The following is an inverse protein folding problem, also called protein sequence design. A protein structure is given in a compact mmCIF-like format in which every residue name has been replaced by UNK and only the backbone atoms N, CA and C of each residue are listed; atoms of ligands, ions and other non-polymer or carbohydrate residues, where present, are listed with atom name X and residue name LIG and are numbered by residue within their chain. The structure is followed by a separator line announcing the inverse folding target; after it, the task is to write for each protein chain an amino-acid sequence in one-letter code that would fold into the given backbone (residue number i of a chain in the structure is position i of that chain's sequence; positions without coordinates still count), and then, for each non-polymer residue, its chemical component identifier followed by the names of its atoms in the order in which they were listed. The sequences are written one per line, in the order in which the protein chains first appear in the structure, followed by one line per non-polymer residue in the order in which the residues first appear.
data_IF_626259682391
#
_entry.id   IF_626259682391
#
_cell.length_a   1.000
_cell.length_b   1.000
_cell.length_c   1.000
_cell.angle_alpha   90.00
_cell.angle_beta   90.00
_cell.angle_gamma   90.00
#
_symmetry.space_group_name_H-M   'P 1'
#
loop_
_entity.id
_entity.type
_entity.pdbx_description
1 polymer ?
#
# COMPACT_ATOMS: atom_id res chain seq x y z
N UNK A 1 11.58 -11.55 -1.53
CA UNK A 1 10.74 -11.85 -1.45
C UNK A 1 9.96 -10.33 -0.18
N UNK A 2 10.39 -9.89 0.83
CA UNK A 2 10.39 -8.83 1.52
C UNK A 2 10.73 -7.39 0.44
N UNK A 3 12.10 -7.06 0.01
CA UNK A 3 11.86 -6.38 -0.76
C UNK A 3 11.52 -5.52 -1.74
N UNK A 4 10.79 -6.93 -2.51
CA UNK A 4 9.91 -6.70 -3.71
C UNK A 4 8.00 -6.34 -2.68
N UNK A 5 7.93 -7.08 -1.94
CA UNK A 5 6.72 -6.26 -0.81
C UNK A 5 6.66 -4.64 -0.98
N UNK A 6 7.86 -4.83 -0.32
CA UNK A 6 7.72 -2.90 0.02
C UNK A 6 7.81 -2.14 -0.88
N UNK A 7 8.32 -2.70 -2.17
CA UNK A 7 8.55 -1.72 -3.02
C UNK A 7 7.14 -1.71 -3.52
N UNK A 8 6.29 -2.87 -3.79
CA UNK A 8 4.63 -2.76 -3.90
C UNK A 8 4.20 -1.89 -3.16
N UNK A 9 4.02 -2.14 -1.79
CA UNK A 9 3.33 -1.56 -0.78
C UNK A 9 3.68 0.05 -1.04
N UNK A 10 5.27 0.50 -1.07
CA UNK A 10 5.15 1.77 -1.03
C UNK A 10 4.11 2.51 -2.25
N UNK A 11 4.77 1.28 -3.90
CA UNK A 11 3.97 2.12 -4.76
C UNK A 11 1.99 2.47 -4.91
N UNK A 12 1.73 1.25 -4.35
CA UNK A 12 0.45 1.46 -3.95
C UNK A 12 0.00 2.37 -2.97
N UNK A 13 0.55 2.38 -1.68
CA UNK A 13 0.39 3.06 -0.98
C UNK A 13 0.60 4.74 -1.85
N UNK A 14 1.58 4.91 -2.09
CA UNK A 14 1.77 6.30 -2.63
C UNK A 14 0.23 6.81 -3.74
N UNK A 15 -0.11 5.59 -4.59
CA UNK A 15 -0.75 5.99 -5.80
C UNK A 15 -2.61 6.10 -4.74
N UNK A 16 -2.49 5.20 -3.91
CA UNK A 16 -3.88 5.60 -3.33
C UNK A 16 -4.29 6.29 -2.47
N UNK A 17 -2.61 7.32 -1.42
CA UNK A 17 -2.88 8.43 -0.94
C UNK A 17 -3.36 9.50 -1.87
N UNK A 18 -2.48 10.00 -3.07
CA UNK A 18 -2.77 10.76 -3.90
C UNK A 18 -4.14 10.80 -4.49
N UNK A 19 -4.55 9.60 -4.82
CA UNK A 19 -5.77 9.47 -4.90
C UNK A 19 -6.66 10.03 -4.54
N UNK A 20 -7.30 9.33 -2.84
CA UNK A 20 -8.14 9.99 -1.77
C UNK A 20 -7.87 11.44 -0.94
N UNK A 21 -6.44 11.86 -1.25
CA UNK A 21 -6.19 12.85 -0.76
C UNK A 21 -6.60 14.66 -1.97
N UNK A 22 -6.60 13.85 -3.11
CA UNK A 22 -7.22 14.77 -3.97
C UNK A 22 -8.76 14.79 -3.92
N UNK A 23 -9.65 13.40 -3.69
CA UNK A 23 -10.91 13.51 -3.87
C UNK A 23 -10.75 14.03 -1.84
N UNK A 24 -10.14 14.54 -1.32
CA UNK A 24 -10.69 14.95 0.32
C UNK A 24 -10.56 16.27 -0.34
N UNK A 25 -9.91 17.23 -1.30
CA UNK A 25 -9.43 18.67 -1.88
C UNK A 25 -10.90 19.00 -2.70
N UNK A 26 -11.51 18.04 -3.22
CA UNK A 26 -12.88 18.34 -3.66
C UNK A 26 -14.17 18.75 -3.38
N UNK A 27 -14.99 18.80 -1.69
CA UNK A 27 -15.16 19.23 -1.14
C UNK A 27 -15.43 20.90 -0.49
N UNK A 28 -14.35 21.17 0.30
CA UNK A 28 -13.84 22.33 0.33
C UNK A 28 -13.50 23.77 -1.19
N UNK A 29 -12.97 23.13 -2.13
CA UNK A 29 -13.27 23.59 -3.43
C UNK A 29 -14.89 23.98 -3.96
N UNK A 30 -15.37 23.26 -3.69
CA UNK A 30 -17.15 23.45 -4.07
C UNK A 30 -17.38 24.29 -3.17
N UNK A 31 -17.16 24.30 -1.79
CA UNK A 31 -17.40 25.37 -0.92
C UNK A 31 -16.85 26.82 -1.04
N UNK A 32 -16.20 26.93 -2.26
CA UNK A 32 -15.55 28.24 -2.51
C UNK A 32 -14.35 29.08 -1.47
N UNK A 33 -14.39 28.26 -0.51
CA UNK A 33 -13.64 28.24 0.55
C UNK A 33 -12.02 28.14 0.40
N UNK A 34 -11.20 27.93 -0.53
CA UNK A 34 -9.82 28.04 -0.81
C UNK A 34 -9.65 28.31 -1.70
N UNK A 35 -8.89 29.65 -1.71
CA UNK A 35 -8.28 30.34 -2.58
C UNK A 35 -7.21 29.42 -3.83
N UNK A 36 -7.33 29.54 -4.88
CA UNK A 36 -6.71 28.90 -5.49
C UNK A 36 -4.90 28.43 -6.05
N UNK A 37 -4.35 29.13 -4.53
CA UNK A 37 -2.93 28.91 -4.63
C UNK A 37 -3.04 27.93 -3.53
N UNK A 38 -3.80 27.54 -2.57
CA UNK A 38 -3.83 26.75 -1.22
C UNK A 38 -3.99 25.53 -1.35
N UNK A 39 -4.66 24.86 -2.61
CA UNK A 39 -4.93 23.62 -3.02
C UNK A 39 -4.37 22.54 -2.53
N UNK A 40 -2.81 22.80 -3.27
CA UNK A 40 -1.39 22.03 -3.02
C UNK A 40 -1.28 21.82 -1.67
N UNK A 41 -1.07 23.07 -0.79
CA UNK A 41 -0.76 22.95 0.05
C UNK A 41 -2.03 22.36 1.29
N UNK A 42 -3.08 22.37 1.04
CA UNK A 42 -4.40 21.42 1.40
C UNK A 42 -4.27 20.19 1.31
N UNK A 43 -4.10 19.65 0.12
CA UNK A 43 -3.44 18.25 -0.68
C UNK A 43 -2.56 17.41 -0.06
N UNK A 44 -1.22 18.22 0.27
CA UNK A 44 -0.46 17.85 0.57
C UNK A 44 -0.57 17.54 2.33
N UNK A 45 -1.19 18.28 3.08
CA UNK A 45 -1.06 18.25 4.37
C UNK A 45 -2.06 17.29 5.01
N UNK A 46 -3.71 17.11 3.44
CA UNK A 46 -4.77 15.88 3.55
C UNK A 46 -4.09 14.75 3.34
N UNK A 47 -3.21 14.16 2.74
CA UNK A 47 -2.30 13.20 2.70
C UNK A 47 -1.62 12.26 3.97
N UNK A 48 -1.55 13.16 4.73
CA UNK A 48 -1.04 12.61 6.51
C UNK A 48 -1.92 11.91 7.04
N UNK A 49 -3.55 11.98 7.63
CA UNK A 49 -4.56 11.29 8.08
C UNK A 49 -5.13 10.40 6.80
N UNK A 50 -4.69 10.63 5.51
CA UNK A 50 -4.94 9.76 4.66
C UNK A 50 -4.34 8.51 4.70
N UNK A 51 -3.34 8.27 5.15
CA UNK A 51 -2.05 7.28 5.27
C UNK A 51 -3.15 6.03 6.19
N UNK A 52 -3.63 6.20 7.28
CA UNK A 52 -4.17 5.35 8.30
C UNK A 52 -5.79 4.56 7.12
N UNK A 53 -5.88 5.50 6.34
CA UNK A 53 -7.04 4.48 5.83
C UNK A 53 -6.32 3.59 4.34
N UNK A 54 -5.34 4.25 3.65
CA UNK A 54 -4.37 3.99 2.53
C UNK A 54 -3.46 2.52 2.70
N UNK A 55 -3.15 2.60 4.07
CA UNK A 55 -1.92 1.62 4.27
C UNK A 55 -2.50 -0.01 4.58
N UNK A 56 -3.86 0.09 4.93
CA UNK A 56 -4.23 -1.41 5.34
C UNK A 56 -4.78 -1.80 4.01
N UNK A 57 -5.33 -1.02 3.04
CA UNK A 57 -5.57 -1.45 1.59
C UNK A 57 -4.38 -1.51 0.86
N UNK A 58 -3.15 -0.89 1.23
CA UNK A 58 -2.56 -1.47 0.14
C UNK A 58 -1.33 -2.71 0.54
N UNK A 59 -1.66 -2.94 1.67
CA UNK A 59 -1.19 -3.65 2.31
C UNK A 59 -1.22 -5.14 1.91
N UNK A 60 -3.05 -5.33 1.70
CA UNK A 60 -3.53 -6.45 1.56
C UNK A 60 -3.44 -6.33 -0.06
N UNK A 61 -3.69 -5.50 -1.15
CA UNK A 61 -3.10 -5.49 -2.12
C UNK A 61 -1.69 -5.93 -2.95
N UNK A 62 -0.39 -5.54 -1.93
CA UNK A 62 0.69 -5.49 -2.49
C UNK A 62 0.61 -6.70 -2.10
N UNK A 63 1.08 -7.70 -0.93
CA UNK A 63 0.52 -9.07 -0.33
C UNK A 63 0.08 -9.58 -1.78
N UNK A 64 -1.01 -9.63 -2.52
CA UNK A 64 -1.87 -10.52 -3.35
C UNK A 64 -0.95 -10.39 -4.66
N UNK A 65 -0.71 -9.36 -5.09
CA UNK A 65 0.30 -9.06 -5.81
C UNK A 65 1.77 -9.46 -6.32
N UNK A 66 2.35 -9.29 -4.90
CA UNK A 66 3.78 -10.30 -5.24
C UNK A 66 3.38 -11.69 -4.73
N UNK A 67 2.28 -12.33 -4.05
CA UNK A 67 2.63 -13.64 -3.68
C UNK A 67 1.63 -14.07 -5.76
N UNK A 68 0.85 -13.70 -6.22
CA UNK A 68 0.70 -13.68 -7.46
C UNK A 68 1.77 -14.14 -8.71
N UNK A 69 2.62 -12.87 -8.85
CA UNK A 69 4.15 -12.83 -9.36
C UNK A 69 4.81 -14.20 -9.01
N UNK A 70 5.06 -14.43 -7.68
CA UNK A 70 6.02 -15.66 -7.23
C UNK A 70 5.04 -17.16 -7.88
N UNK A 71 3.77 -16.98 -7.47
CA UNK A 71 3.16 -18.18 -7.63
C UNK A 71 3.18 -18.38 -9.65
N UNK A 72 3.03 -17.20 -10.37
CA UNK A 72 3.64 -17.04 -11.41
C UNK A 72 4.53 -17.55 -12.57
N UNK A 73 5.68 -17.27 -11.65
CA UNK A 73 7.25 -17.53 -11.61
C UNK A 73 7.29 -19.14 -11.27
N UNK A 74 6.43 -19.94 -10.71
CA UNK A 74 6.43 -20.92 -9.95
C UNK A 74 7.70 -21.24 -8.89
N UNK A 75 8.11 -20.03 -8.75
CA UNK A 75 8.99 -19.27 -7.63
C UNK A 75 8.21 -20.11 -5.84
N UNK A 76 7.31 -19.64 -5.66
CA UNK A 76 6.60 -20.54 -5.06
C UNK A 76 6.33 -21.80 -4.91
N UNK A 77 6.43 -22.63 -5.90
CA UNK A 77 6.51 -24.06 -5.92
C UNK A 77 7.61 -24.62 -5.73
N UNK A 78 8.94 -23.69 -6.43
CA UNK A 78 10.20 -23.93 -5.94
C UNK A 78 10.69 -24.16 -4.88
N UNK A 79 9.81 -22.95 -3.59
CA UNK A 79 10.31 -23.44 -2.49
C UNK A 79 9.44 -23.95 -1.48
N UNK A 80 8.41 -24.68 -2.54
CA UNK A 80 7.83 -25.65 -1.43
C UNK A 80 8.14 -27.02 -1.64
N UNK A 81 9.23 -27.33 -2.88
CA UNK A 81 9.59 -28.47 -3.17
C UNK A 81 10.84 -28.23 -2.66
N UNK A 82 11.62 -27.32 -2.32
CA UNK A 82 12.54 -27.70 -1.72
C UNK A 82 12.68 -27.94 -0.14
N UNK A 83 11.43 -27.53 0.44
CA UNK A 83 11.74 -28.52 1.94
C UNK A 83 11.31 -27.11 2.97
N UNK A 84 11.31 -26.24 2.36
CA UNK A 84 10.47 -24.81 2.85
C UNK A 84 9.24 -25.11 3.24
N UNK A 85 8.73 -24.93 4.69
CA UNK A 85 7.87 -25.12 5.16
C UNK A 85 6.75 -23.91 4.41
N UNK A 86 5.48 -23.36 4.60
CA UNK A 86 4.92 -22.42 4.36
C UNK A 86 4.77 -21.41 5.17
N UNK A 87 5.18 -21.40 6.48
CA UNK A 87 5.05 -20.62 7.31
C UNK A 87 6.20 -19.67 7.51
N UNK A 88 7.38 -20.67 6.70
CA UNK A 88 8.74 -19.05 6.48
C UNK A 88 8.71 -18.76 4.92
N UNK A 89 7.58 -19.55 3.96
CA UNK A 89 7.51 -18.22 2.49
C UNK A 89 5.98 -17.18 3.21
N UNK A 90 5.15 -17.65 4.06
CA UNK A 90 4.56 -16.66 4.16
C UNK A 90 4.90 -15.38 5.40
N UNK A 91 6.03 -15.98 5.92
CA UNK A 91 6.67 -15.17 6.95
C UNK A 91 6.88 -13.58 6.89
N UNK A 92 7.16 -13.34 5.45
CA UNK A 92 7.45 -11.83 5.72
C UNK A 92 6.18 -10.61 5.05
N UNK A 93 5.38 -11.85 4.68
CA UNK A 93 3.47 -11.26 4.76
C UNK A 93 3.01 -10.95 5.82
N UNK A 94 3.34 -11.73 6.95
CA UNK A 94 2.43 -11.73 8.08
C UNK A 94 3.58 -10.42 8.61
N UNK A 95 4.85 -10.56 8.61
CA UNK A 95 5.94 -9.73 9.50
C UNK A 95 5.56 -8.29 9.18
N UNK A 96 5.08 -7.64 7.29
CA UNK A 96 4.30 -6.82 7.31
C UNK A 96 3.29 -6.39 7.39
N UNK A 97 2.30 -7.64 7.68
CA UNK A 97 1.15 -7.15 8.28
C UNK A 97 1.00 -6.66 9.73
N UNK A 98 1.75 -7.41 10.67
CA UNK A 98 1.87 -7.24 12.13
C UNK A 98 2.94 -5.59 12.21
N UNK A 99 3.83 -5.67 11.26
CA UNK A 99 4.06 -4.04 11.20
C UNK A 99 3.06 -3.08 10.90
N UNK A 100 2.05 -2.96 10.09
CA UNK A 100 1.06 -1.84 9.91
C UNK A 100 0.05 -2.60 10.65
N UNK A 101 -0.15 -2.89 12.09
CA UNK A 101 -1.06 -3.27 12.80
C UNK A 101 -1.54 -1.88 13.96
N UNK A 102 -0.31 -1.70 13.83
CA UNK A 102 0.30 -0.22 14.63
C UNK A 102 0.30 0.96 14.35
#
# INVERSE_FOLDING_TARGET
MTAELLRVLLLTTTVIVVVIAFGAAIKPLADSSLGSGSVVKYVALAMIPMLQFALPFSAGFAATLVLHRFAADNELVAMSTSGMRYRTIFAPVIAVGLALLV
#
